data_IF_989267319159
#
_entry.id   IF_989267319159
#
_cell.length_a   1.000
_cell.length_b   1.000
_cell.length_c   1.000
_cell.angle_alpha   90.00
_cell.angle_beta   90.00
_cell.angle_gamma   90.00
#
_symmetry.space_group_name_H-M   'P 1'
#
loop_
_entity.id
_entity.type
_entity.pdbx_description
1 polymer ?
#
# COMPACT_ATOMS: atom_id res chain seq x y z
N UNK A 1 -4.64 -26.50 -21.02
CA UNK A 1 -3.17 -26.32 -20.51
C UNK A 1 -3.40 -24.72 -19.97
N UNK A 2 -3.49 -24.71 -18.55
CA UNK A 2 -3.38 -23.43 -17.84
C UNK A 2 -2.87 -23.06 -16.71
N UNK A 3 -1.43 -24.05 -16.86
CA UNK A 3 -0.76 -23.85 -16.08
C UNK A 3 0.36 -22.93 -16.02
N UNK A 4 0.51 -21.88 -17.47
CA UNK A 4 1.71 -21.08 -17.94
C UNK A 4 1.65 -20.20 -17.11
N UNK A 5 1.00 -19.11 -15.94
CA UNK A 5 0.66 -18.08 -15.52
C UNK A 5 1.13 -18.30 -14.25
N UNK A 6 1.14 -19.19 -13.44
CA UNK A 6 1.37 -19.27 -11.88
C UNK A 6 2.73 -18.88 -11.59
N UNK A 7 3.74 -19.99 -12.50
CA UNK A 7 4.89 -20.18 -12.23
C UNK A 7 5.75 -18.69 -12.34
N UNK A 8 5.33 -17.53 -13.02
CA UNK A 8 5.99 -16.21 -13.99
C UNK A 8 5.50 -15.37 -12.42
N UNK A 9 4.63 -15.46 -11.19
CA UNK A 9 4.02 -14.36 -10.29
C UNK A 9 5.28 -14.93 -9.10
N UNK A 10 5.38 -16.09 -9.12
CA UNK A 10 6.50 -17.30 -8.18
C UNK A 10 7.72 -16.20 -7.71
N UNK A 11 8.31 -15.35 -8.75
CA UNK A 11 9.50 -14.31 -8.59
C UNK A 11 9.00 -13.64 -7.61
N UNK A 12 8.07 -12.93 -7.19
CA UNK A 12 7.52 -11.84 -6.84
C UNK A 12 7.61 -11.77 -5.22
N UNK A 13 7.76 -13.22 -4.70
CA UNK A 13 7.72 -13.80 -3.70
C UNK A 13 8.66 -13.55 -2.85
N UNK A 14 9.30 -12.68 -1.97
CA UNK A 14 9.66 -12.32 -1.26
C UNK A 14 10.23 -12.70 0.57
N UNK A 15 11.44 -13.02 1.37
CA UNK A 15 11.03 -13.11 3.00
C UNK A 15 10.30 -12.19 3.27
N UNK A 16 10.92 -11.21 3.63
CA UNK A 16 9.72 -9.96 4.45
C UNK A 16 8.27 -9.61 4.37
N UNK A 17 7.69 -9.99 3.21
CA UNK A 17 6.32 -9.94 2.59
C UNK A 17 6.02 -10.43 3.56
N UNK A 18 6.54 -11.83 3.74
CA UNK A 18 5.68 -13.44 4.67
C UNK A 18 5.66 -12.84 6.19
N UNK A 19 6.22 -12.08 6.79
CA UNK A 19 5.81 -11.52 7.79
C UNK A 19 3.87 -11.06 7.88
N UNK A 20 3.43 -12.08 9.01
CA UNK A 20 1.98 -11.80 9.49
C UNK A 20 1.67 -10.80 9.76
N UNK A 21 1.84 -9.41 10.59
CA UNK A 21 1.26 -8.56 10.76
C UNK A 21 1.43 -7.39 9.79
N UNK A 22 2.38 -7.79 8.16
CA UNK A 22 2.45 -7.34 6.61
C UNK A 22 0.59 -7.61 6.53
N UNK A 23 -0.09 -8.33 6.75
CA UNK A 23 -0.96 -8.58 6.20
C UNK A 23 -2.45 -7.53 6.23
N UNK A 24 -2.01 -6.82 5.55
CA UNK A 24 -3.28 -5.53 5.64
C UNK A 24 -2.59 -4.36 4.36
N UNK A 25 -2.72 -3.35 4.18
CA UNK A 25 -2.76 -2.37 3.00
C UNK A 25 -1.98 -0.78 3.52
N UNK A 26 -0.94 -0.45 2.44
CA UNK A 26 -0.42 0.70 3.03
C UNK A 26 -1.27 1.67 2.20
N UNK A 27 -1.19 2.70 2.54
CA UNK A 27 -2.52 3.76 2.02
C UNK A 27 -1.56 5.59 2.14
N UNK A 28 -1.56 5.53 0.82
CA UNK A 28 -1.37 7.54 0.76
C UNK A 28 -2.08 7.83 -0.08
N UNK A 29 -3.21 9.10 -0.22
CA UNK A 29 -4.08 10.00 -0.68
C UNK A 29 -3.54 11.11 -1.43
N UNK A 30 -3.23 11.63 -2.60
CA UNK A 30 -2.60 13.00 -2.94
C UNK A 30 -4.01 13.55 -3.90
N UNK A 31 -3.90 14.64 -3.25
CA UNK A 31 -5.22 15.57 -3.94
C UNK A 31 -4.99 16.56 -4.86
N UNK A 32 -5.27 16.55 -5.91
CA UNK A 32 -5.30 17.55 -6.98
C UNK A 32 -6.62 18.21 -7.78
N UNK A 33 -6.43 19.70 -8.01
CA UNK A 33 -7.19 20.39 -8.90
C UNK A 33 -7.04 20.52 -10.23
N UNK A 34 -8.50 19.18 -10.66
CA UNK A 34 -7.80 19.25 -12.28
C UNK A 34 -8.78 20.16 -13.05
N UNK A 35 -8.29 20.37 -14.13
CA UNK A 35 -8.51 21.44 -15.34
C UNK A 35 -9.35 20.60 -16.01
N UNK A 36 -9.37 19.38 -15.95
CA UNK A 36 -10.29 18.42 -17.34
C UNK A 36 -11.54 17.77 -16.94
N UNK A 37 -12.48 17.60 -17.87
CA UNK A 37 -13.45 16.53 -17.14
C UNK A 37 -13.54 15.63 -16.26
N UNK A 38 -14.25 14.97 -15.51
CA UNK A 38 -14.37 13.70 -14.83
C UNK A 38 -13.79 12.67 -16.03
N UNK A 39 -14.87 12.40 -17.25
CA UNK A 39 -14.32 11.59 -17.70
C UNK A 39 -13.14 11.60 -18.69
N UNK A 40 -12.63 12.22 -19.20
CA UNK A 40 -11.18 12.46 -19.33
C UNK A 40 -10.08 11.96 -18.19
N UNK A 41 -10.59 12.52 -17.09
CA UNK A 41 -9.45 12.48 -16.02
C UNK A 41 -9.49 10.81 -16.10
N UNK A 42 -10.49 10.04 -15.38
CA UNK A 42 -10.68 8.39 -15.64
C UNK A 42 -10.32 8.18 -16.67
N UNK A 43 -10.41 8.54 -17.82
CA UNK A 43 -10.10 7.64 -18.95
C UNK A 43 -8.58 7.70 -19.26
N UNK A 44 -8.15 8.75 -18.87
CA UNK A 44 -6.28 8.87 -18.81
C UNK A 44 -6.01 7.98 -17.27
N UNK A 45 -6.79 7.69 -16.12
CA UNK A 45 -6.33 7.01 -15.15
C UNK A 45 -6.69 5.57 -15.56
N UNK A 46 -7.40 5.63 -16.04
CA UNK A 46 -7.26 3.88 -16.63
C UNK A 46 -6.29 3.69 -17.29
N UNK A 47 -6.19 4.14 -18.56
CA UNK A 47 -5.21 3.73 -19.86
C UNK A 47 -3.51 4.08 -18.69
N UNK A 48 -3.42 4.97 -17.96
CA UNK A 48 -2.19 4.45 -17.60
C UNK A 48 -1.83 3.29 -16.69
N UNK A 49 -3.13 3.10 -16.23
CA UNK A 49 -3.12 1.80 -15.20
C UNK A 49 -2.90 0.59 -16.04
N UNK A 50 -3.48 0.35 -17.05
CA UNK A 50 -3.54 -0.39 -18.41
C UNK A 50 -1.86 -0.99 -18.76
N UNK A 51 -1.43 0.33 -18.98
CA UNK A 51 0.45 0.36 -19.40
C UNK A 51 0.73 -0.17 -18.27
N UNK A 52 0.69 0.48 -17.09
CA UNK A 52 1.42 0.06 -16.20
C UNK A 52 1.56 -1.44 -15.96
N UNK A 53 0.53 -2.30 -15.94
CA UNK A 53 0.14 -3.96 -15.49
C UNK A 53 0.85 -4.32 -16.22
N UNK A 54 1.20 -3.90 -17.84
CA UNK A 54 1.38 -4.83 -19.04
C UNK A 54 2.81 -4.61 -18.65
N UNK A 55 3.07 -3.55 -18.36
CA UNK A 55 4.78 -3.64 -18.12
C UNK A 55 5.45 -4.86 -17.03
N UNK A 56 4.42 -4.41 -15.72
CA UNK A 56 4.75 -4.86 -14.88
C UNK A 56 3.06 -5.77 -14.09
N UNK A 57 3.14 -6.90 -14.43
CA UNK A 57 1.94 -7.61 -14.80
C UNK A 57 1.71 -8.33 -13.62
N UNK A 58 2.56 -8.76 -12.64
CA UNK A 58 2.30 -8.94 -11.12
C UNK A 58 1.23 -7.68 -10.11
N UNK A 59 1.24 -6.45 -10.71
CA UNK A 59 0.56 -5.02 -9.90
C UNK A 59 -0.98 -5.34 -10.28
N UNK A 60 -1.29 -6.10 -11.17
CA UNK A 60 -2.71 -6.21 -11.79
C UNK A 60 -2.82 -7.98 -10.81
N UNK A 61 -2.60 -8.55 -9.94
CA UNK A 61 -3.03 -9.60 -9.38
C UNK A 61 -3.48 -9.11 -7.73
N UNK A 62 -3.55 -10.19 -7.56
CA UNK A 62 -4.42 -10.36 -5.73
C UNK A 62 -3.22 -11.57 -5.04
N UNK A 63 -3.16 -11.12 -3.70
CA UNK A 63 -2.36 -12.21 -2.72
C UNK A 63 -3.36 -13.17 -2.57
N UNK A 64 -2.70 -14.55 -1.87
CA UNK A 64 -3.63 -15.60 -1.31
C UNK A 64 -1.90 -15.77 -0.33
N UNK A 65 -3.16 -16.89 0.88
CA UNK A 65 -2.09 -17.18 1.81
C UNK A 65 -2.11 -18.91 0.97
N UNK A 66 -0.97 -19.34 0.21
CA UNK A 66 -0.81 -20.83 -0.38
C UNK A 66 -0.47 -21.38 1.21
N UNK A 67 -0.67 -22.87 0.67
CA UNK A 67 0.01 -23.57 2.01
C UNK A 67 -0.88 -23.48 3.66
N UNK A 68 -1.44 -22.70 3.92
CA UNK A 68 -2.34 -22.05 4.86
C UNK A 68 -3.23 -23.70 5.40
N UNK A 69 -2.90 -23.80 6.56
CA UNK A 69 -3.52 -24.75 7.79
C UNK A 69 -2.96 -24.85 8.86
N UNK A 70 -3.91 -25.82 9.80
CA UNK A 70 -3.48 -25.72 11.08
C UNK A 70 -2.26 -26.32 11.56
N UNK A 71 -1.50 -25.24 12.29
CA UNK A 71 -0.25 -24.65 12.59
C UNK A 71 0.81 -23.87 11.63
N UNK A 72 0.00 -23.76 10.24
CA UNK A 72 0.73 -23.49 8.95
C UNK A 72 0.20 -21.68 8.73
N UNK A 73 0.91 -20.94 8.69
CA UNK A 73 0.55 -19.69 8.55
C UNK A 73 0.31 -18.98 6.59
N UNK A 74 0.63 -20.21 6.06
CA UNK A 74 1.16 -20.07 4.32
C UNK A 74 2.11 -19.29 4.03
N UNK A 75 2.30 -19.27 3.04
CA UNK A 75 3.10 -18.01 1.63
C UNK A 75 1.65 -17.01 1.65
N UNK A 76 2.25 -16.12 1.54
CA UNK A 76 1.95 -15.03 0.22
C UNK A 76 2.48 -14.50 -0.60
N UNK A 77 1.59 -15.31 -1.74
CA UNK A 77 1.58 -15.31 -3.13
C UNK A 77 0.63 -14.50 -3.80
N UNK A 78 1.62 -14.37 -4.92
CA UNK A 78 0.55 -13.55 -5.76
C UNK A 78 -0.04 -14.44 -6.98
N UNK A 79 -1.03 -14.13 -7.48
CA UNK A 79 -1.90 -15.09 -8.60
C UNK A 79 -2.95 -13.69 -9.56
N UNK A 80 -2.94 -13.98 -10.92
CA UNK A 80 -3.25 -13.38 -11.67
C UNK A 80 -5.16 -13.39 -11.41
N UNK A 81 -5.77 -12.40 -11.53
CA UNK A 81 -7.35 -12.29 -11.55
C UNK A 81 -7.72 -13.45 -13.00
N UNK A 82 -8.57 -14.03 -12.71
CA UNK A 82 -9.43 -14.83 -13.86
C UNK A 82 -9.72 -13.30 -15.03
N UNK A 83 -9.79 -14.06 -15.87
CA UNK A 83 -9.96 -13.14 -17.36
C UNK A 83 -11.06 -12.28 -17.03
N UNK A 84 -11.13 -10.87 -17.24
CA UNK A 84 -12.70 -10.04 -17.13
C UNK A 84 -12.98 -9.57 -15.88
N UNK A 85 -12.21 -10.28 -14.96
CA UNK A 85 -12.91 -10.40 -13.43
C UNK A 85 -12.24 -8.67 -12.98
N UNK A 86 -11.04 -8.61 -13.22
CA UNK A 86 -10.42 -7.09 -13.17
C UNK A 86 -9.78 -6.79 -14.04
N UNK A 87 -10.17 -5.74 -14.67
CA UNK A 87 -9.64 -5.06 -15.98
C UNK A 87 -8.35 -4.19 -15.58
N UNK A 88 -8.42 -3.70 -14.46
CA UNK A 88 -7.44 -2.42 -13.61
C UNK A 88 -7.83 -2.57 -12.72
N UNK A 89 -6.51 -1.76 -11.99
CA UNK A 89 -6.62 -1.46 -10.66
C UNK A 89 -7.28 0.09 -9.98
N UNK A 90 -7.95 0.61 -11.04
CA UNK A 90 -8.34 2.02 -10.59
C UNK A 90 -9.86 2.11 -10.60
N UNK A 91 -10.48 2.02 -9.82
CA UNK A 91 -11.56 2.23 -8.72
C UNK A 91 -12.05 3.82 -9.22
N UNK A 92 -13.29 4.09 -9.88
CA UNK A 92 -13.54 5.96 -9.52
C UNK A 92 -14.91 5.85 -8.77
N UNK A 93 -14.99 6.61 -7.77
CA UNK A 93 -15.27 6.98 -6.83
C UNK A 93 -16.45 8.37 -6.61
N UNK A 94 -17.92 8.75 -7.12
CA UNK A 94 -17.99 10.14 -6.73
C UNK A 94 -17.91 10.06 -4.79
N UNK A 95 -17.04 11.11 -4.68
CA UNK A 95 -17.03 11.43 -3.51
C UNK A 95 -17.67 12.23 -3.04
N UNK A 96 -18.59 13.23 -4.14
CA UNK A 96 -19.50 14.74 -3.35
C UNK A 96 -20.49 14.74 -2.08
N UNK A 97 -20.32 15.41 -1.59
CA UNK A 97 -21.24 15.65 -0.49
C UNK A 97 -20.75 14.43 1.10
N UNK A 98 -19.63 13.80 0.48
CA UNK A 98 -19.24 12.45 1.31
C UNK A 98 -17.31 12.94 1.68
N UNK A 99 -16.97 13.93 1.00
CA UNK A 99 -16.04 14.18 1.96
C UNK A 99 -15.67 16.00 1.76
N UNK A 100 -15.30 16.78 2.42
CA UNK A 100 -15.42 18.37 2.12
C UNK A 100 -14.44 18.54 0.52
N UNK A 101 -15.49 19.51 0.58
CA UNK A 101 -14.75 20.17 -1.08
C UNK A 101 -13.21 20.49 -0.65
N UNK A 102 -12.14 20.32 -2.04
CA UNK A 102 -10.70 20.43 -1.79
C UNK A 102 -10.34 22.24 -1.38
N UNK A 103 -11.12 22.80 -1.66
CA UNK A 103 -10.81 24.01 -0.77
C UNK A 103 -11.09 24.07 0.57
N UNK A 104 -11.79 23.32 1.54
CA UNK A 104 -11.92 23.35 2.42
C UNK A 104 -10.83 22.33 3.17
N UNK A 105 -10.68 21.47 2.02
CA UNK A 105 -9.70 20.47 2.97
C UNK A 105 -7.92 21.41 3.17
N UNK A 106 -7.72 21.96 1.60
CA UNK A 106 -6.68 23.03 1.75
C UNK A 106 -6.67 23.83 3.08
N UNK A 107 -8.01 24.68 3.03
CA UNK A 107 -7.93 25.68 3.98
C UNK A 107 -8.02 25.36 5.26
N UNK A 108 -8.57 24.41 6.16
CA UNK A 108 -8.06 23.35 7.04
C UNK A 108 -6.49 23.00 7.75
N UNK A 109 -5.61 23.28 6.09
CA UNK A 109 -4.13 22.32 6.42
C UNK A 109 -4.50 21.07 6.34
N UNK A 110 -5.37 20.33 5.64
CA UNK A 110 -5.07 19.06 5.32
C UNK A 110 -5.19 18.30 6.44
N UNK A 111 -5.95 18.58 7.50
CA UNK A 111 -5.84 17.76 8.67
C UNK A 111 -6.12 15.90 8.72
N UNK A 112 -5.65 15.20 9.32
CA UNK A 112 -6.27 13.58 8.90
C UNK A 112 -7.36 13.26 9.09
N UNK A 113 -8.11 13.96 9.95
CA UNK A 113 -9.50 13.68 10.17
C UNK A 113 -10.41 14.38 8.97
N UNK A 114 -10.29 14.75 8.21
CA UNK A 114 -11.09 15.00 7.03
C UNK A 114 -10.60 14.24 5.37
N UNK A 115 -9.72 13.04 6.03
CA UNK A 115 -9.20 11.96 4.88
C UNK A 115 -9.68 10.94 5.51
N UNK A 116 -10.79 11.05 5.54
CA UNK A 116 -11.70 9.43 6.01
C UNK A 116 -11.04 8.29 5.02
N UNK A 117 -10.54 6.97 5.93
CA UNK A 117 -10.50 6.09 5.16
C UNK A 117 -11.94 5.20 4.77
N UNK A 118 -12.98 5.23 5.43
CA UNK A 118 -14.02 4.34 4.52
C UNK A 118 -14.89 5.06 3.25
N UNK A 119 -14.12 6.53 3.48
CA UNK A 119 -14.62 7.08 2.15
C UNK A 119 -13.61 7.12 1.00
N UNK A 120 -12.65 7.06 1.43
CA UNK A 120 -11.03 7.41 0.74
C UNK A 120 -10.90 6.29 0.18
N UNK A 121 -11.18 4.87 0.61
CA UNK A 121 -10.10 3.95 0.12
C UNK A 121 -10.93 3.01 0.09
N UNK A 122 -11.43 1.82 -0.09
CA UNK A 122 -11.93 0.16 -0.16
C UNK A 122 -11.46 -0.72 0.52
N UNK A 123 -9.96 -0.71 0.90
CA UNK A 123 -9.33 -1.62 1.46
C UNK A 123 -8.85 -1.13 3.51
N UNK A 124 -9.10 -1.42 4.42
CA UNK A 124 -8.58 -1.01 5.18
C UNK A 124 -7.39 -0.64 5.70
N UNK A 125 -6.58 -0.12 5.98
CA UNK A 125 -5.05 0.03 6.24
C UNK A 125 -4.81 -0.60 8.09
N UNK A 126 -3.58 0.11 8.02
CA UNK A 126 -2.97 -0.43 9.46
C UNK A 126 -4.22 0.27 10.67
N UNK A 127 -4.50 -0.18 11.84
CA UNK A 127 -3.94 -1.70 11.94
C UNK A 127 -5.28 -3.32 11.33
N UNK A 128 -5.98 -2.83 11.10
CA UNK A 128 -6.75 -3.64 10.30
C UNK A 128 -6.12 -4.91 9.46
N UNK A 129 -6.54 -6.01 8.87
CA UNK A 129 -5.87 -6.55 8.61
C UNK A 129 -6.88 -7.43 7.23
N UNK A 130 -7.06 -8.18 6.03
CA UNK A 130 -7.80 -8.43 5.55
C UNK A 130 -8.11 -10.03 5.77
N UNK A 131 -9.19 -10.60 4.66
CA UNK A 131 -9.05 -12.13 4.70
C UNK A 131 -8.92 -12.47 3.47
N UNK A 132 -8.66 -12.79 2.58
CA UNK A 132 -8.82 -13.04 1.16
C UNK A 132 -9.82 -14.22 1.48
N UNK A 133 -10.26 -14.78 2.05
CA UNK A 133 -11.17 -15.71 1.65
C UNK A 133 -12.39 -14.88 1.71
N UNK A 134 -12.36 -14.13 2.19
CA UNK A 134 -13.97 -13.00 2.25
C UNK A 134 -13.81 -12.07 0.85
N UNK A 135 -12.73 -12.14 0.33
CA UNK A 135 -12.54 -11.55 -0.92
C UNK A 135 -11.08 -11.23 -1.49
N UNK A 136 -10.72 -11.49 -2.48
CA UNK A 136 -9.61 -11.03 -3.42
C UNK A 136 -9.03 -9.99 -2.59
N UNK A 137 -7.49 -10.11 -2.31
CA UNK A 137 -6.47 -9.20 -1.90
C UNK A 137 -5.88 -8.51 -2.87
N UNK A 138 -6.20 -7.74 -4.33
CA UNK A 138 -5.89 -6.85 -4.86
C UNK A 138 -3.87 -6.39 -4.49
N UNK A 139 -2.75 -6.21 -5.13
CA UNK A 139 -1.87 -6.27 -4.89
C UNK A 139 -1.57 -4.71 -4.91
N UNK A 140 -2.51 -3.52 -5.80
CA UNK A 140 -2.40 -2.41 -5.80
C UNK A 140 -3.98 -2.15 -6.03
N UNK A 141 -4.30 -1.40 -5.49
CA UNK A 141 -5.80 -0.20 -5.85
C UNK A 141 -5.79 0.69 -5.87
N UNK A 142 -6.09 1.61 -6.62
CA UNK A 142 -6.12 3.15 -7.51
C UNK A 142 -7.42 3.74 -6.91
N UNK A 143 -7.90 4.17 -6.20
CA UNK A 143 -9.20 4.90 -6.15
C UNK A 143 -9.38 6.43 -6.15
N UNK A 144 -10.32 6.63 -7.47
CA UNK A 144 -10.21 8.00 -7.69
C UNK A 144 -11.15 8.80 -7.52
N UNK A 145 -11.26 9.62 -6.24
CA UNK A 145 -12.39 10.53 -5.06
C UNK A 145 -12.42 11.60 -5.96
N UNK A 146 -13.49 11.70 -6.85
CA UNK A 146 -14.35 13.09 -6.83
C UNK A 146 -14.85 13.53 -6.14
N UNK A 147 -14.16 14.88 -5.92
CA UNK A 147 -14.59 15.57 -5.04
C UNK A 147 -15.45 16.93 -5.31
N UNK A 148 -16.17 17.46 -4.32
CA UNK A 148 -16.10 19.09 -4.88
C UNK A 148 -14.95 19.94 -5.26
N UNK A 149 -15.06 20.50 -6.70
CA UNK A 149 -13.53 21.09 -7.00
C UNK A 149 -12.02 20.10 -6.76
N UNK A 150 -12.33 19.29 -7.00
CA UNK A 150 -11.44 18.58 -7.13
C UNK A 150 -11.19 16.76 -7.05
N UNK A 151 -9.81 16.13 -7.08
CA UNK A 151 -9.69 14.68 -7.01
C UNK A 151 -8.88 14.05 -6.03
N UNK A 152 -9.34 13.33 -5.41
CA UNK A 152 -8.29 12.66 -4.47
C UNK A 152 -7.98 11.31 -4.68
N UNK A 153 -6.62 11.05 -5.01
CA UNK A 153 -5.86 9.65 -5.78
C UNK A 153 -5.39 9.29 -4.34
N UNK A 154 -6.23 8.06 -3.95
CA UNK A 154 -6.06 7.07 -2.74
C UNK A 154 -5.29 5.82 -3.56
N UNK A 155 -3.85 5.38 -3.01
CA UNK A 155 -3.31 4.38 -3.64
C UNK A 155 -3.13 3.27 -2.34
N UNK A 156 -3.23 2.55 -2.52
CA UNK A 156 -3.15 1.35 -1.34
C UNK A 156 -2.87 0.46 -1.88
N UNK A 157 -1.81 -0.37 -1.22
CA UNK A 157 -0.95 -1.12 -1.99
C UNK A 157 -0.97 -2.14 -0.64
N UNK A 158 -0.61 -3.41 -1.28
CA UNK A 158 -1.10 -4.53 -0.05
C UNK A 158 0.60 -5.20 0.57
N UNK A 159 0.50 -4.24 2.03
CA UNK A 159 1.48 -4.77 2.54
C UNK A 159 2.53 -6.24 2.55
N UNK A 160 2.13 -6.75 2.29
CA UNK A 160 2.91 -7.86 2.29
C UNK A 160 3.55 -8.32 0.97
N UNK A 161 3.19 -7.31 -0.17
CA UNK A 161 3.95 -6.94 -1.87
C UNK A 161 4.87 -5.50 -1.77
N UNK A 162 4.34 -4.73 -1.01
CA UNK A 162 4.99 -3.29 -1.28
C UNK A 162 4.85 -2.58 0.28
N UNK A 163 6.44 -2.27 0.57
CA UNK A 163 6.24 -1.16 1.51
C UNK A 163 6.36 0.45 0.42
N UNK A 164 6.54 0.68 1.88
CA UNK A 164 5.79 2.74 1.17
C UNK A 164 7.04 3.20 0.54
N UNK A 165 8.31 2.54 0.27
CA UNK A 165 9.24 2.98 -1.03
C UNK A 165 8.70 2.08 -2.10
N UNK A 166 8.44 0.67 -2.24
CA UNK A 166 7.92 0.37 -3.90
C UNK A 166 6.27 0.81 -4.15
N UNK A 167 5.56 1.12 -3.35
CA UNK A 167 4.13 1.68 -3.60
C UNK A 167 4.77 3.40 -4.20
N UNK A 168 5.97 4.32 -3.28
CA UNK A 168 6.41 5.55 -4.01
C UNK A 168 6.75 4.90 -5.67
N UNK A 169 7.51 3.88 -6.07
CA UNK A 169 8.05 3.67 -7.23
C UNK A 169 6.78 3.36 -8.10
N UNK A 170 5.54 2.35 -7.40
CA UNK A 170 4.45 2.34 -8.35
C UNK A 170 3.74 3.86 -8.88
N UNK A 171 3.63 4.78 -7.50
CA UNK A 171 3.56 6.00 -7.99
C UNK A 171 4.09 7.21 -9.18
N UNK A 172 5.18 6.20 -9.12
CA UNK A 172 6.18 7.96 -10.15
C UNK A 172 5.81 6.95 -11.31
N UNK A 173 6.06 5.62 -11.56
CA UNK A 173 5.95 5.09 -12.76
C UNK A 173 4.47 4.99 -13.30
N UNK A 174 3.82 5.13 -12.32
CA UNK A 174 2.15 5.55 -12.34
C UNK A 174 1.83 6.75 -13.35
N UNK A 175 2.68 7.77 -12.54
CA UNK A 175 2.69 9.20 -12.79
C UNK A 175 3.43 9.18 -14.29
N UNK A 176 4.52 8.66 -14.64
CA UNK A 176 5.25 8.62 -16.28
C UNK A 176 4.10 8.25 -17.34
N UNK A 177 3.46 7.09 -17.17
CA UNK A 177 2.36 6.52 -17.73
C UNK A 177 0.98 7.52 -18.18
N UNK A 178 0.80 8.07 -16.89
CA UNK A 178 0.25 9.25 -17.11
C UNK A 178 0.45 10.42 -17.86
N UNK A 179 1.84 10.88 -17.96
CA UNK A 179 2.41 11.55 -18.80
C UNK A 179 3.15 11.33 -19.95
N UNK A 180 2.55 9.59 -20.19
CA UNK A 180 2.66 9.48 -21.95
C UNK A 180 4.63 9.18 -21.87
N UNK A 181 5.23 9.25 -21.04
CA UNK A 181 6.51 8.82 -20.75
C UNK A 181 6.72 7.49 -21.39
N UNK A 182 8.14 7.27 -21.66
CA UNK A 182 8.04 5.55 -21.81
C UNK A 182 8.83 5.10 -20.33
N UNK A 183 8.70 4.21 -19.59
CA UNK A 183 9.68 3.14 -18.73
C UNK A 183 10.91 2.80 -19.32
N UNK A 184 12.45 3.57 -18.71
CA UNK A 184 13.47 2.75 -18.83
C UNK A 184 13.73 1.64 -19.04
N UNK A 185 14.51 1.07 -19.41
CA UNK A 185 15.40 -0.55 -19.41
C UNK A 185 15.47 -0.58 -17.99
N UNK A 186 16.09 0.18 -17.26
CA UNK A 186 16.53 -0.26 -15.25
C UNK A 186 14.91 -0.40 -14.84
N UNK A 187 13.81 0.64 -15.20
CA UNK A 187 12.98 0.69 -14.32
C UNK A 187 11.96 -0.91 -14.25
N UNK A 188 12.15 -1.10 -15.82
CA UNK A 188 11.70 -2.49 -16.14
C UNK A 188 12.41 -3.70 -15.56
N UNK A 189 13.10 -3.47 -16.02
CA UNK A 189 14.31 -4.59 -15.15
C UNK A 189 14.22 -4.66 -13.60
N UNK A 190 14.34 -3.33 -12.49
CA UNK A 190 13.89 -3.38 -11.62
C UNK A 190 12.32 -3.74 -10.88
N UNK A 191 11.45 -3.15 -11.79
CA UNK A 191 10.34 -3.56 -11.19
C UNK A 191 9.87 -4.89 -10.88
N UNK A 192 10.58 -5.74 -11.98
CA UNK A 192 10.35 -7.20 -12.57
C UNK A 192 11.37 -8.24 -11.80
N UNK A 193 12.29 -7.57 -11.35
CA UNK A 193 13.34 -8.47 -10.47
C UNK A 193 13.03 -9.62 -9.69
N UNK A 194 13.71 -10.89 -10.22
CA UNK A 194 13.47 -11.81 -8.58
C UNK A 194 13.73 -11.37 -7.52
N UNK A 195 12.38 -11.81 -6.92
CA UNK A 195 12.84 -11.01 -5.17
C UNK A 195 13.19 -12.35 -4.47
N UNK A 196 12.95 -13.58 -4.75
CA UNK A 196 12.99 -15.06 -4.02
C UNK A 196 15.01 -14.33 -3.14
N UNK A 197 15.52 -14.21 -3.36
CA UNK A 197 16.84 -14.38 -3.16
C UNK A 197 17.42 -12.54 -3.46
N UNK A 198 16.64 -11.80 -3.09
CA UNK A 198 17.27 -10.40 -2.98
C UNK A 198 17.52 -10.40 -1.67
N UNK A 199 17.23 -10.95 -0.40
CA UNK A 199 17.59 -10.96 0.89
C UNK A 199 18.68 -12.26 1.05
N UNK A 200 19.98 -12.32 1.20
CA UNK A 200 20.14 -13.50 1.80
C UNK A 200 20.10 -13.67 3.07
N UNK A 201 19.52 -14.99 3.23
CA UNK A 201 19.45 -15.25 4.46
C UNK A 201 20.66 -15.86 5.25
N UNK A 202 20.82 -15.39 6.66
CA UNK A 202 21.66 -16.05 7.31
C UNK A 202 21.96 -17.90 7.56
N UNK A 203 23.59 -17.75 7.50
CA UNK A 203 23.46 -19.37 7.02
C UNK A 203 23.68 -19.88 8.41
N UNK A 204 24.31 -21.21 9.07
CA UNK A 204 24.27 -21.57 10.13
C UNK A 204 25.71 -21.45 10.64
N UNK A 205 26.60 -20.70 10.16
CA UNK A 205 27.90 -20.34 10.51
C UNK A 205 28.11 -18.88 10.53
N UNK A 206 27.00 -17.94 10.53
CA UNK A 206 26.74 -16.21 10.74
C UNK A 206 26.17 -16.05 11.87
N UNK A 207 26.78 -14.92 12.49
CA UNK A 207 26.74 -14.47 13.70
C UNK A 207 25.07 -13.89 13.64
N UNK A 208 24.36 -14.64 14.84
CA UNK A 208 22.57 -14.48 14.86
C UNK A 208 22.94 -13.70 16.22
N UNK A 209 21.98 -12.51 15.75
CA UNK A 209 21.50 -11.37 16.68
C UNK A 209 20.46 -11.80 17.64
N UNK A 210 20.14 -11.09 18.62
CA UNK A 210 19.18 -11.53 19.81
C UNK A 210 17.89 -11.18 19.04
N UNK A 211 17.04 -11.52 18.58
CA UNK A 211 15.63 -10.87 17.86
C UNK A 211 14.59 -11.29 19.24
N UNK A 212 14.75 -12.00 19.89
CA UNK A 212 13.59 -12.19 21.56
C UNK A 212 12.72 -10.95 21.31
N UNK A 213 13.02 -9.49 21.31
CA UNK A 213 12.08 -8.56 21.69
C UNK A 213 11.26 -8.23 20.44
N UNK A 214 11.34 -9.30 19.43
CA UNK A 214 10.17 -9.62 17.74
C UNK A 214 9.00 -10.35 17.86
N UNK A 215 9.22 -11.36 18.97
CA UNK A 215 8.64 -12.49 19.39
C UNK A 215 7.55 -11.68 20.27
N UNK A 216 6.29 -12.55 19.09
CA UNK A 216 5.24 -12.38 20.46
C UNK A 216 4.71 -13.37 21.53
N UNK A 217 4.71 -12.37 22.61
CA UNK A 217 4.88 -13.67 23.70
C UNK A 217 3.49 -13.93 23.87
N UNK A 218 3.40 -15.45 24.02
CA UNK A 218 2.11 -16.29 24.61
C UNK A 218 1.18 -15.52 25.74
N UNK A 219 -0.13 -15.29 25.30
CA UNK A 219 -0.93 -14.30 25.82
C UNK A 219 -0.89 -14.88 27.37
N UNK A 220 -1.02 -14.37 28.58
CA UNK A 220 -0.94 -15.08 30.01
C UNK A 220 -2.11 -15.85 29.97
N UNK A 221 -1.41 -16.96 30.82
CA UNK A 221 -2.31 -18.27 31.16
C UNK A 221 -3.75 -17.89 32.19
N UNK A 222 -3.86 -16.29 32.49
CA UNK A 222 -4.79 -15.94 33.07
C UNK A 222 -5.03 -14.64 32.79
N UNK A 223 -5.90 -14.23 31.66
CA UNK A 223 -6.30 -13.01 31.63
C UNK A 223 -6.96 -11.98 32.43
N UNK A 224 -6.49 -11.07 33.03
CA UNK A 224 -6.77 -10.37 34.25
C UNK A 224 -7.61 -9.77 32.89
N UNK A 225 -9.10 -9.98 32.88
CA UNK A 225 -10.23 -8.89 32.87
C UNK A 225 -9.91 -7.80 33.20
N UNK A 226 -9.12 -6.69 33.14
CA UNK A 226 -8.74 -5.11 33.00
C UNK A 226 -10.31 -4.58 32.45
N UNK A 227 -11.38 -4.61 32.93
CA UNK A 227 -12.69 -3.82 32.48
C UNK A 227 -11.92 -2.64 32.21
N UNK A 228 -10.85 -2.04 31.92
CA UNK A 228 -10.42 -0.58 31.07
C UNK A 228 -11.15 -0.30 30.37
N UNK A 229 -11.59 0.89 29.58
CA UNK A 229 -12.43 1.51 29.09
C UNK A 229 -11.35 1.83 27.78
N UNK A 230 -11.68 1.41 26.34
CA UNK A 230 -10.49 2.29 25.66
C UNK A 230 -10.36 3.52 25.79
N UNK A 231 -9.13 4.01 25.83
CA UNK A 231 -8.81 5.37 25.85
C UNK A 231 -8.94 5.56 24.44
N UNK A 232 -9.98 6.99 24.16
CA UNK A 232 -10.32 7.73 22.81
C UNK A 232 -9.14 7.98 22.09
N UNK A 233 -8.60 7.61 21.00
CA UNK A 233 -7.24 7.77 20.19
C UNK A 233 -7.78 8.32 19.20
N UNK A 234 -7.06 9.54 18.69
CA UNK A 234 -7.27 10.29 17.84
C UNK A 234 -5.66 10.36 16.69
N UNK A 235 -5.96 10.19 15.54
CA UNK A 235 -5.00 10.67 14.90
C UNK A 235 -5.02 12.19 14.40
N UNK A 236 -3.48 12.42 14.27
CA UNK A 236 -3.30 13.83 13.95
C UNK A 236 -2.34 14.04 13.00
N UNK A 237 -2.29 15.47 12.19
CA UNK A 237 -1.58 15.51 12.01
C UNK A 237 -0.56 17.06 12.74
N UNK A 238 1.13 16.48 13.12
CA UNK A 238 1.86 17.43 13.00
C UNK A 238 2.80 18.32 12.10
N UNK A 239 2.23 19.85 11.87
CA UNK A 239 3.03 20.11 10.32
C UNK A 239 4.14 20.90 11.23
N UNK A 240 5.76 20.44 10.66
CA UNK A 240 6.63 21.11 10.65
C UNK A 240 7.30 22.24 9.75
N UNK A 241 7.72 22.89 9.97
CA UNK A 241 8.54 23.96 8.90
C UNK A 241 9.53 23.72 8.56
N UNK A 242 10.02 24.39 6.83
CA UNK A 242 11.72 23.96 7.24
C UNK A 242 12.52 24.43 7.94
N UNK A 243 12.26 25.57 8.18
CA UNK A 243 12.79 26.53 9.34
C UNK A 243 12.75 25.47 10.78
N UNK A 244 11.71 25.03 11.22
CA UNK A 244 11.79 24.56 12.44
C UNK A 244 12.82 23.44 12.46
N UNK A 245 12.33 22.37 11.12
CA UNK A 245 13.04 21.26 11.11
C UNK A 245 14.61 21.55 11.51
N UNK A 246 15.03 22.29 10.52
CA UNK A 246 16.66 23.41 10.42
C UNK A 246 17.01 23.52 12.31
N UNK A 247 16.31 24.35 12.89
CA UNK A 247 16.65 24.73 14.23
C UNK A 247 16.71 23.47 14.92
N UNK A 248 15.90 22.48 15.24
CA UNK A 248 15.60 21.13 15.86
C UNK A 248 16.55 20.64 15.80
N UNK A 249 17.30 19.89 14.86
CA UNK A 249 18.90 19.50 14.50
C UNK A 249 19.92 20.00 14.52
N UNK A 250 20.09 21.55 14.96
CA UNK A 250 21.00 21.99 15.87
C UNK A 250 20.88 21.98 17.24
N UNK A 251 20.03 22.32 17.51
CA UNK A 251 20.14 22.31 19.32
C UNK A 251 20.34 20.54 19.68
N UNK A 252 20.59 19.59 19.07
CA UNK A 252 20.44 18.48 19.61
C UNK A 252 21.68 17.50 19.65
N UNK A 253 22.89 18.58 19.30
CA UNK A 253 24.39 18.44 19.24
C UNK A 253 24.61 18.69 20.60
N UNK A 254 25.02 17.34 22.07
CA UNK A 254 25.47 18.21 22.94
C UNK A 254 26.93 18.35 22.63
N UNK A 255 26.76 20.09 23.66
CA UNK A 255 28.25 20.42 23.79
C UNK A 255 29.79 19.65 24.42
N UNK A 256 30.25 19.12 23.77
CA UNK A 256 31.45 18.15 24.24
C UNK A 256 32.39 18.81 25.10
#
# INVERSE_FOLDING_TARGET
>A
MADTNFQEFERYQDVLGQMTFLKTYTHIALGFQPTSSVAVITRELENAAIRLVETFPWIGGHVIRQGKGPGKTGLAAIIPYPPGERATPVIVKDATGLCPSMHAIMSAGVPMAVLDGDVLAVRKGLPDGYDETDEPAPVLVIQANIIDGGLILAFQGNHNIVDMNGLGQIIRLYAKALCGEPFSDVEVEQGNRDRRHIIKLLGPDDEKVDISKYLVKPPPTNPSQTNQPQPDLQWVYLHFSGHKLYCGCRTAVPSR
#
